data_IF_962794413073
#
_entry.id   IF_962794413073
#
_cell.length_a   1.000
_cell.length_b   1.000
_cell.length_c   1.000
_cell.angle_alpha   90.00
_cell.angle_beta   90.00
_cell.angle_gamma   90.00
#
_symmetry.space_group_name_H-M   'P 1'
#
loop_
_entity.id
_entity.type
_entity.pdbx_description
1 polymer ?
#
# COMPACT_ATOMS: atom_id res chain seq x y z
N UNK A 1 -4.51 -4.80 11.85
CA UNK A 1 -3.97 -4.85 10.66
C UNK A 1 -4.80 -5.80 9.29
N UNK A 2 -3.86 -5.71 8.47
CA UNK A 2 -4.60 -6.61 7.44
C UNK A 2 -4.85 -7.94 8.05
N UNK A 3 -3.64 -9.05 8.04
CA UNK A 3 -3.58 -10.28 8.30
C UNK A 3 -4.92 -10.22 9.48
N UNK A 4 -5.21 -9.44 10.71
CA UNK A 4 -6.57 -9.63 11.20
C UNK A 4 -7.45 -9.25 11.13
N UNK A 5 -7.78 -8.84 9.92
CA UNK A 5 -9.13 -8.82 9.29
C UNK A 5 -9.31 -9.92 8.12
N UNK A 6 -8.28 -10.92 7.61
CA UNK A 6 -8.27 -11.80 6.70
C UNK A 6 -8.58 -12.83 7.91
N UNK A 7 -7.86 -13.17 8.92
CA UNK A 7 -7.90 -14.00 10.04
C UNK A 7 -9.33 -13.82 10.57
N UNK A 8 -9.81 -12.69 10.68
CA UNK A 8 -11.21 -12.82 11.58
C UNK A 8 -12.20 -12.68 10.15
N UNK A 9 -11.98 -13.21 9.38
CA UNK A 9 -12.74 -13.75 7.77
C UNK A 9 -12.30 -15.40 7.85
N UNK A 10 -11.72 -15.42 8.28
CA UNK A 10 -11.12 -16.78 7.83
C UNK A 10 -10.31 -17.30 6.39
N UNK A 11 -10.29 -16.12 5.99
CA UNK A 11 -9.29 -15.89 4.71
C UNK A 11 -8.21 -16.48 4.66
N UNK A 12 -7.42 -17.18 3.99
CA UNK A 12 -6.10 -18.02 3.65
C UNK A 12 -5.74 -17.09 2.27
N UNK A 13 -4.75 -16.40 1.93
CA UNK A 13 -4.49 -16.22 0.43
C UNK A 13 -2.70 -17.22 0.48
N UNK A 14 -3.17 -17.85 -0.59
CA UNK A 14 -2.60 -18.88 -1.32
C UNK A 14 -1.12 -17.87 -2.00
N UNK A 15 -0.06 -18.48 -0.76
CA UNK A 15 1.43 -18.06 -1.08
C UNK A 15 2.00 -19.03 -2.50
N UNK A 16 1.38 -19.66 -3.12
CA UNK A 16 2.11 -20.59 -4.36
C UNK A 16 2.28 -19.00 -5.18
N UNK A 17 2.42 -18.14 -4.98
CA UNK A 17 2.69 -17.38 -6.03
C UNK A 17 3.27 -15.99 -5.63
N UNK A 18 4.48 -15.70 -6.20
CA UNK A 18 5.28 -14.48 -5.68
C UNK A 18 5.23 -13.17 -6.89
N UNK A 19 5.11 -11.87 -5.82
CA UNK A 19 5.18 -10.88 -6.44
C UNK A 19 6.42 -10.23 -5.99
N UNK A 20 6.85 -9.12 -6.96
CA UNK A 20 7.86 -8.27 -6.73
C UNK A 20 7.73 -7.45 -5.87
N UNK A 21 8.34 -7.14 -4.78
CA UNK A 21 8.02 -6.29 -3.55
C UNK A 21 9.08 -4.88 -3.19
N UNK A 22 8.37 -3.78 -3.69
CA UNK A 22 9.46 -2.97 -3.89
C UNK A 22 10.07 -2.18 -2.62
N UNK A 23 9.68 -2.59 -0.99
CA UNK A 23 10.69 -2.37 -0.28
C UNK A 23 11.48 -3.22 0.05
N UNK A 24 11.43 -4.25 0.11
CA UNK A 24 12.82 -5.52 -0.06
C UNK A 24 13.34 -5.93 -1.06
N UNK A 25 12.99 -5.08 -2.62
CA UNK A 25 13.40 -5.33 -3.54
C UNK A 25 13.80 -6.56 -4.14
N UNK A 26 13.14 -7.47 -3.95
CA UNK A 26 12.87 -8.98 -4.25
C UNK A 26 11.30 -9.88 -4.33
N UNK A 27 11.55 -10.61 -4.80
CA UNK A 27 10.27 -11.50 -4.91
C UNK A 27 9.54 -11.67 -3.54
N UNK A 28 8.16 -11.70 -3.35
CA UNK A 28 7.88 -12.16 -2.07
C UNK A 28 6.41 -12.51 -2.26
N UNK A 29 5.90 -13.81 -1.38
CA UNK A 29 4.64 -14.33 -0.89
C UNK A 29 3.23 -13.63 -1.17
N UNK A 30 2.73 -13.76 -1.66
CA UNK A 30 1.31 -13.06 -1.94
C UNK A 30 0.58 -12.80 -0.65
N UNK A 31 0.72 -13.17 0.40
CA UNK A 31 0.32 -12.75 1.37
C UNK A 31 0.88 -11.44 2.32
N UNK A 32 2.32 -11.66 1.96
CA UNK A 32 3.42 -10.82 2.29
C UNK A 32 3.28 -9.61 1.44
N UNK A 33 3.23 -10.00 0.00
CA UNK A 33 3.15 -8.75 -1.05
C UNK A 33 2.03 -7.60 -0.32
N UNK A 34 0.89 -8.39 -0.54
CA UNK A 34 -0.07 -7.60 -0.11
C UNK A 34 -0.37 -7.07 0.78
N UNK A 35 0.17 -7.77 2.50
CA UNK A 35 0.44 -6.92 3.21
C UNK A 35 1.06 -5.33 3.46
N UNK A 36 2.42 -6.03 3.08
CA UNK A 36 3.14 -4.74 2.55
C UNK A 36 2.44 -3.52 1.73
N UNK A 37 1.67 -3.97 0.63
CA UNK A 37 1.12 -2.60 0.02
C UNK A 37 0.00 -1.87 1.06
N UNK A 38 -0.71 -2.96 2.25
CA UNK A 38 -1.48 -2.26 2.56
C UNK A 38 -1.41 -1.07 3.53
N UNK A 39 -0.22 -1.75 4.13
CA UNK A 39 0.48 -0.90 5.77
C UNK A 39 1.46 0.23 4.87
N UNK A 40 2.13 0.46 3.80
CA UNK A 40 2.72 0.98 3.23
C UNK A 40 1.93 2.41 2.62
N UNK A 41 0.68 1.78 2.13
CA UNK A 41 -0.34 2.69 2.10
C UNK A 41 -0.91 3.65 3.27
N UNK A 42 -1.15 3.06 4.50
CA UNK A 42 -0.91 3.54 5.59
C UNK A 42 0.20 4.47 6.05
N UNK A 43 1.20 3.95 5.90
CA UNK A 43 2.26 4.84 6.17
C UNK A 43 1.96 5.85 5.07
N UNK A 44 1.91 6.04 3.82
CA UNK A 44 2.12 7.05 2.97
C UNK A 44 1.02 8.24 3.55
N UNK A 45 -0.20 7.52 3.94
CA UNK A 45 -1.21 8.79 4.64
C UNK A 45 -1.00 9.34 5.34
N UNK A 46 -0.13 8.63 6.83
CA UNK A 46 0.81 9.27 7.88
C UNK A 46 1.63 10.26 7.36
N UNK A 47 2.37 9.77 6.24
CA UNK A 47 3.71 11.01 6.16
C UNK A 47 3.28 12.46 5.42
N UNK A 48 2.24 11.90 4.18
CA UNK A 48 1.15 12.92 3.46
C UNK A 48 0.68 14.30 5.21
N UNK A 49 0.31 13.09 6.02
CA UNK A 49 -1.25 14.28 7.20
C UNK A 49 0.37 14.61 8.05
N UNK A 50 1.17 14.19 8.02
CA UNK A 50 2.53 14.93 9.28
C UNK A 50 3.73 15.78 8.43
N UNK A 51 3.06 15.95 6.82
CA UNK A 51 4.04 16.94 5.99
C UNK A 51 3.02 18.13 5.75
N UNK A 52 1.83 18.18 6.09
CA UNK A 52 0.64 19.12 6.09
C UNK A 52 0.95 19.79 7.48
N UNK A 53 0.92 19.15 8.54
CA UNK A 53 1.18 19.36 9.84
C UNK A 53 2.37 20.04 10.22
N UNK A 54 3.05 19.73 9.34
CA UNK A 54 4.49 20.49 9.63
C UNK A 54 4.99 21.44 9.02
N UNK A 55 5.19 22.87 10.06
CA UNK A 55 5.83 23.96 9.86
C UNK A 55 6.89 23.93 8.64
N UNK A 56 7.85 23.14 9.03
CA UNK A 56 8.96 22.33 8.20
C UNK A 56 8.93 22.24 6.97
N UNK A 57 9.24 22.77 6.02
CA UNK A 57 9.42 22.20 4.90
C UNK A 57 11.27 22.04 4.73
N UNK A 58 11.49 20.64 5.47
CA UNK A 58 12.74 19.61 5.44
C UNK A 58 12.84 18.80 4.38
N UNK A 59 13.39 18.86 3.26
CA UNK A 59 13.40 18.02 2.22
C UNK A 59 13.41 16.62 2.58
N UNK A 60 13.86 15.55 3.81
CA UNK A 60 13.62 14.54 4.06
C UNK A 60 13.12 13.68 4.19
N UNK A 61 11.74 14.71 4.61
CA UNK A 61 10.25 14.15 4.71
C UNK A 61 9.35 14.20 3.16
N UNK A 62 9.54 15.13 3.04
CA UNK A 62 9.47 15.18 0.85
C UNK A 62 9.90 13.98 -0.22
N UNK A 63 11.24 13.81 0.47
CA UNK A 63 12.03 12.59 -0.64
C UNK A 63 11.41 11.27 0.21
N UNK A 64 11.04 11.11 1.41
CA UNK A 64 10.61 9.80 1.71
C UNK A 64 9.21 9.41 1.45
N UNK A 65 8.36 10.85 1.03
CA UNK A 65 6.82 10.62 0.66
C UNK A 65 7.36 10.53 -1.04
N UNK A 66 8.03 11.03 -1.54
CA UNK A 66 8.56 10.75 -3.20
C UNK A 66 8.81 9.20 -3.50
N UNK A 67 10.11 8.54 -2.28
CA UNK A 67 10.11 7.45 -2.45
C UNK A 67 8.89 6.54 -2.07
N UNK A 68 7.88 6.35 -1.07
CA UNK A 68 7.17 5.90 -0.92
C UNK A 68 5.82 5.68 -1.72
N UNK A 69 6.01 6.62 -2.91
CA UNK A 69 4.58 7.24 -3.80
C UNK A 69 5.16 5.89 -4.72
N UNK A 70 6.54 5.96 -5.10
CA UNK A 70 6.92 5.12 -6.44
C UNK A 70 7.06 3.79 -5.93
N UNK A 71 7.14 3.73 -5.05
CA UNK A 71 7.08 1.86 -4.35
C UNK A 71 5.72 1.79 -4.62
N UNK A 72 4.96 2.12 -4.36
CA UNK A 72 3.26 1.89 -4.34
C UNK A 72 2.73 2.06 -5.86
N UNK A 73 2.81 2.93 -6.39
CA UNK A 73 2.93 3.12 -8.02
C UNK A 73 3.89 1.63 -8.70
N UNK A 74 4.91 1.41 -8.45
CA UNK A 74 5.47 0.07 -8.80
C UNK A 74 4.38 -1.18 -8.41
N UNK A 75 3.99 -1.11 -7.29
CA UNK A 75 3.28 -2.28 -6.52
C UNK A 75 1.72 -2.12 -7.27
N UNK A 76 1.12 -1.95 -8.14
CA UNK A 76 -0.15 -1.47 -8.62
C UNK A 76 -0.41 -2.68 -9.56
N UNK A 77 0.29 -2.93 -10.43
CA UNK A 77 -0.02 -3.93 -11.19
C UNK A 77 -0.11 -5.50 -10.08
N UNK A 78 1.16 -5.60 -9.75
CA UNK A 78 1.03 -6.90 -8.70
C UNK A 78 -0.02 -7.03 -7.72
N UNK A 79 -0.46 -5.70 -7.38
CA UNK A 79 -1.32 -5.69 -6.41
C UNK A 79 -3.29 -5.70 -7.13
N UNK A 80 -2.92 -5.49 -8.66
CA UNK A 80 -3.94 -5.81 -9.15
C UNK A 80 -4.11 -6.86 -10.05
N UNK A 81 -3.30 -7.95 -10.28
CA UNK A 81 -3.58 -9.39 -10.62
C UNK A 81 -3.43 -10.25 -9.87
N UNK A 82 -3.16 -9.72 -8.04
CA UNK A 82 -3.59 -10.79 -7.10
C UNK A 82 -4.92 -10.66 -6.41
N UNK A 83 -5.29 -9.13 -6.40
CA UNK A 83 -6.60 -8.86 -5.93
C UNK A 83 -7.63 -9.48 -6.93
N UNK A 84 -7.44 -9.43 -8.39
CA UNK A 84 -8.38 -10.04 -9.49
C UNK A 84 -8.48 -11.87 -9.27
N UNK A 85 -7.37 -12.19 -8.56
CA UNK A 85 -7.25 -13.82 -8.87
C UNK A 85 -7.77 -14.49 -7.48
N UNK A 86 -7.54 -13.67 -5.98
CA UNK A 86 -8.62 -13.84 -5.09
C UNK A 86 -9.90 -13.83 -5.16
N UNK A 87 -10.59 -12.95 -6.05
CA UNK A 87 -12.04 -12.53 -6.38
C UNK A 87 -12.61 -12.50 -5.07
N UNK A 88 -12.04 -11.68 -4.16
CA UNK A 88 -13.38 -11.29 -3.17
C UNK A 88 -13.44 -9.75 -3.06
N UNK A 89 -14.79 -9.42 -3.70
CA UNK A 89 -14.98 -7.99 -3.37
C UNK A 89 -14.48 -7.02 -2.66
N UNK A 90 -14.98 -7.44 -1.45
CA UNK A 90 -14.65 -7.06 -0.26
C UNK A 90 -13.18 -6.44 0.24
N UNK A 91 -12.35 -7.74 -0.43
CA UNK A 91 -10.62 -7.54 0.19
C UNK A 91 -9.98 -6.23 -0.91
N UNK A 92 -11.35 -6.50 -2.73
CA UNK A 92 -10.79 -5.53 -3.61
C UNK A 92 -10.83 -3.86 -2.96
N UNK A 93 -12.03 -4.12 -2.64
CA UNK A 93 -12.64 -2.64 -1.99
C UNK A 93 -11.82 -2.03 -1.32
N UNK A 94 -11.53 -3.07 -0.02
CA UNK A 94 -10.26 -2.28 1.33
C UNK A 94 -8.81 -2.13 0.47
N UNK A 95 -8.48 -2.64 -0.11
CA UNK A 95 -7.54 -2.95 -0.65
C UNK A 95 -6.84 -1.63 -1.53
N UNK A 96 -7.83 -1.49 -2.40
CA UNK A 96 -7.78 -0.28 -3.84
C UNK A 96 -8.08 1.22 -2.96
N UNK A 97 -9.28 1.17 -1.87
CA UNK A 97 -9.59 2.09 -1.45
C UNK A 97 -8.51 2.85 -0.52
N UNK A 98 -7.56 2.32 -0.12
CA UNK A 98 -6.44 2.02 1.00
C UNK A 98 -5.36 2.62 0.26
N UNK A 99 -5.30 2.11 -1.38
CA UNK A 99 -3.79 2.35 -1.78
C UNK A 99 -4.35 3.40 -3.02
N UNK A 100 -5.46 3.94 -3.03
CA UNK A 100 -6.05 5.32 -4.14
C UNK A 100 -5.97 6.40 -3.17
N UNK A 101 -6.14 5.97 -1.81
CA UNK A 101 -6.02 7.30 -0.79
C UNK A 101 -4.81 7.27 -1.01
N UNK A 102 -3.71 6.85 -0.53
CA UNK A 102 -2.58 6.65 -0.32
C UNK A 102 -1.74 7.38 -1.46
N UNK A 103 -2.01 7.10 -2.40
CA UNK A 103 -1.76 7.98 -4.20
C UNK A 103 -1.96 8.70 -4.39
N UNK A 104 -3.52 9.00 -4.14
CA UNK A 104 -4.46 10.26 -4.23
C UNK A 104 -3.02 11.85 -4.07
N UNK A 105 -3.03 12.72 -4.81
CA UNK A 105 -2.26 13.91 -4.65
C UNK A 105 -2.40 14.74 -3.21
N UNK A 106 -2.05 15.49 -2.64
CA UNK A 106 -2.56 16.13 -1.82
C UNK A 106 -2.91 17.43 -2.09
N UNK A 107 -3.77 17.69 -2.14
CA UNK A 107 -4.90 18.62 -2.87
C UNK A 107 -4.27 19.76 -2.21
N UNK A 108 -3.33 20.47 -2.83
CA UNK A 108 -3.00 21.90 -2.48
C UNK A 108 -4.31 22.39 -2.36
N UNK A 109 -4.23 23.08 -1.03
CA UNK A 109 -4.95 24.27 -0.68
C UNK A 109 -4.35 25.43 -1.29
N UNK A 110 -4.15 25.61 -2.55
CA UNK A 110 -4.09 26.80 -2.78
C UNK A 110 -4.91 28.16 -2.04
#
# INVERSE_FOLDING_TARGET
MLNDILDARAVRIDDADVYFSPWRGTARPASGFLHAVFVFSIVMQFLKTAYLAGKEQGGSLEDRIRLEQARLEHAVDGTTQLIKRIGLDWLENLVFDNLNRALQEVRQHG
#
